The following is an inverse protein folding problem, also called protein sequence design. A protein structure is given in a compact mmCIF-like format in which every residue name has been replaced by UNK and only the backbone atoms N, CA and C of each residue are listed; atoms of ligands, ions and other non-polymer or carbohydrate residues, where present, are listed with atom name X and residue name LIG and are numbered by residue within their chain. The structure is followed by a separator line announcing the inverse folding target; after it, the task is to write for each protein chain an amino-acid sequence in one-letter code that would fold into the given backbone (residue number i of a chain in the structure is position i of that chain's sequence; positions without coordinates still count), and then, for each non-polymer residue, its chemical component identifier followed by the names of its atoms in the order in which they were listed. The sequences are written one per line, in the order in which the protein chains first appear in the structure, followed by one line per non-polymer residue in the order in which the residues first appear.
data_IF_405743568522
#
_entry.id   IF_405743568522
#
_cell.length_a   1.000
_cell.length_b   1.000
_cell.length_c   1.000
_cell.angle_alpha   90.00
_cell.angle_beta   90.00
_cell.angle_gamma   90.00
#
_symmetry.space_group_name_H-M   'P 1'
#
loop_
_entity.id
_entity.type
_entity.pdbx_description
1 polymer ?
#
# COMPACT_ATOMS: atom_id res chain seq x y z
N UNK A 1 5.03 16.25 0.59
CA UNK A 1 5.58 15.67 -0.13
C UNK A 1 4.75 14.00 -0.16
N UNK A 2 4.04 14.00 -1.35
CA UNK A 2 3.37 13.05 -1.45
C UNK A 2 3.72 11.28 -1.75
N UNK A 3 4.06 10.67 -0.72
CA UNK A 3 4.68 9.36 -1.08
C UNK A 3 3.52 8.52 -1.67
N UNK A 4 3.68 8.41 -3.06
CA UNK A 4 3.12 7.42 -4.15
C UNK A 4 3.53 6.04 -4.46
N UNK A 5 2.86 5.35 -4.06
CA UNK A 5 3.53 3.87 -3.84
C UNK A 5 3.74 3.62 -5.67
N UNK A 6 4.32 4.06 -6.31
CA UNK A 6 4.25 4.05 -7.90
C UNK A 6 4.81 3.14 -8.96
N UNK A 7 6.07 2.79 -8.14
CA UNK A 7 5.91 1.46 -8.85
C UNK A 7 6.20 0.33 -8.18
N UNK A 8 5.86 -0.79 -8.79
CA UNK A 8 6.20 -2.35 -8.23
C UNK A 8 7.13 -2.90 -7.66
N UNK A 9 8.48 -2.35 -8.39
CA UNK A 9 9.76 -2.44 -7.48
C UNK A 9 10.44 -2.15 -6.69
N UNK A 10 9.38 -0.79 -5.88
CA UNK A 10 9.42 -0.48 -4.53
C UNK A 10 8.94 -0.97 -3.41
N UNK A 11 7.81 -1.99 -4.02
CA UNK A 11 6.51 -2.97 -2.95
C UNK A 11 7.93 -4.53 -2.75
N UNK A 12 9.21 -4.48 -4.18
CA UNK A 12 9.09 -5.86 -3.71
C UNK A 12 10.54 -5.49 -3.36
N UNK A 13 11.17 -4.82 -3.20
CA UNK A 13 12.33 -4.64 -1.78
C UNK A 13 11.92 -4.57 -0.60
N UNK A 14 10.33 -4.08 -0.31
CA UNK A 14 9.67 -4.23 1.06
C UNK A 14 9.54 -5.02 1.80
N UNK A 15 10.06 -5.87 3.25
CA UNK A 15 9.79 -6.67 3.65
C UNK A 15 8.50 -7.01 3.76
N UNK A 16 7.87 -8.36 4.25
CA UNK A 16 6.16 -8.33 4.85
C UNK A 16 5.58 -7.11 5.69
N UNK A 17 6.56 -6.79 6.76
CA UNK A 17 6.22 -5.85 7.98
C UNK A 17 6.39 -4.51 7.52
N UNK A 18 7.00 -3.94 6.65
CA UNK A 18 6.90 -3.06 5.68
C UNK A 18 6.09 -2.73 4.95
N UNK A 19 5.33 -3.69 4.44
CA UNK A 19 4.07 -4.04 3.56
C UNK A 19 2.99 -3.79 4.58
N UNK A 20 3.03 -4.55 5.80
CA UNK A 20 1.81 -4.39 6.28
C UNK A 20 1.55 -2.74 7.20
N UNK A 21 2.58 -2.58 7.26
CA UNK A 21 2.87 -0.32 7.55
C UNK A 21 1.84 -0.24 6.93
N UNK A 22 2.99 0.39 5.20
CA UNK A 22 2.27 0.65 4.59
C UNK A 22 0.64 0.62 4.33
N UNK A 23 0.39 -0.57 3.99
CA UNK A 23 -0.87 -1.15 4.19
C UNK A 23 -2.07 -0.18 4.82
N UNK A 24 -1.43 -0.70 6.44
CA UNK A 24 -2.26 0.66 7.59
C UNK A 24 -2.33 1.77 7.23
N UNK A 25 -1.11 2.90 7.15
CA UNK A 25 -1.09 3.89 6.65
C UNK A 25 -1.99 4.10 5.29
N UNK A 26 -2.37 3.72 4.56
CA UNK A 26 -2.41 3.98 2.97
C UNK A 26 -4.47 3.33 3.19
N UNK A 27 -4.72 3.08 4.31
CA UNK A 27 -5.92 2.68 4.59
C UNK A 27 -6.62 3.96 5.90
N UNK A 28 -5.49 4.14 6.60
CA UNK A 28 -5.79 5.12 7.47
C UNK A 28 -5.86 6.71 6.24
N UNK A 29 -5.03 6.71 5.36
CA UNK A 29 -5.35 8.10 4.30
C UNK A 29 -6.67 7.88 3.63
N UNK A 30 -7.03 6.63 3.44
CA UNK A 30 -8.45 6.33 2.56
C UNK A 30 -9.46 6.79 3.18
N UNK A 31 -9.58 6.37 4.66
CA UNK A 31 -10.71 6.91 5.61
C UNK A 31 -10.96 8.68 5.57
N UNK A 32 -9.39 9.20 6.12
CA UNK A 32 -9.54 10.43 5.93
C UNK A 32 -9.83 11.05 4.63
N UNK A 33 -9.62 10.69 3.56
CA UNK A 33 -9.43 11.05 2.07
C UNK A 33 -11.40 10.92 1.93
N UNK A 34 -11.91 9.89 1.90
CA UNK A 34 -13.58 9.65 2.51
C UNK A 34 -14.18 10.15 3.06
N UNK A 35 -14.01 10.70 4.22
CA UNK A 35 -14.34 11.97 5.31
C UNK A 35 -14.30 13.12 4.76
N UNK A 36 -13.41 13.28 3.95
CA UNK A 36 -13.22 14.72 3.34
C UNK A 36 -14.23 14.54 2.19
N UNK A 37 -14.27 13.41 1.59
CA UNK A 37 -14.96 13.33 0.39
C UNK A 37 -16.33 13.93 0.57
N UNK A 38 -17.16 13.24 1.61
CA UNK A 38 -18.28 13.35 2.68
C UNK A 38 -18.61 14.34 2.45
N UNK A 39 -17.86 15.31 3.35
CA UNK A 39 -17.80 16.97 4.02
C UNK A 39 -17.90 17.93 2.50
N UNK A 40 -17.41 17.21 1.69
CA UNK A 40 -17.33 18.13 0.24
C UNK A 40 -16.02 19.28 0.34
N UNK A 41 -15.20 18.93 1.32
CA UNK A 41 -13.60 19.14 1.65
C UNK A 41 -12.39 18.72 0.65
N UNK A 42 -13.05 17.87 -0.17
CA UNK A 42 -11.58 17.01 -0.94
C UNK A 42 -11.22 17.51 -2.05
N UNK A 43 -9.97 18.03 -2.18
CA UNK A 43 -9.76 19.00 -2.88
C UNK A 43 -8.53 18.32 -4.34
N UNK A 44 -8.41 16.96 -3.56
CA UNK A 44 -7.73 15.82 -4.54
C UNK A 44 -8.32 14.33 -4.93
N UNK A 45 -9.64 14.90 -5.93
CA UNK A 45 -10.15 13.38 -6.58
C UNK A 45 -9.36 12.52 -6.70
N UNK A 46 -7.86 12.38 -7.11
CA UNK A 46 -7.25 11.85 -7.92
C UNK A 46 -6.94 11.24 -7.03
N UNK A 47 -6.35 11.45 -5.41
CA UNK A 47 -5.41 11.03 -4.30
C UNK A 47 -6.44 9.81 -4.36
N UNK A 48 -7.63 9.86 -4.21
CA UNK A 48 -8.76 8.49 -3.77
C UNK A 48 -8.72 7.45 -4.36
N UNK A 49 -8.25 7.58 -5.97
CA UNK A 49 -8.13 6.49 -6.95
C UNK A 49 -6.60 6.02 -6.92
N UNK A 50 -5.88 6.85 -6.66
CA UNK A 50 -4.45 6.08 -6.03
C UNK A 50 -4.46 5.77 -4.96
N UNK A 51 -4.46 5.80 -4.23
CA UNK A 51 -4.65 4.97 -2.56
C UNK A 51 -5.55 3.83 -2.73
N UNK A 52 -6.49 3.29 -3.29
CA UNK A 52 -7.41 2.36 -3.43
C UNK A 52 -6.10 1.47 -4.34
N UNK A 53 -5.97 1.62 -5.56
CA UNK A 53 -4.53 1.69 -6.36
C UNK A 53 -3.24 0.83 -5.38
N UNK A 54 -3.12 2.02 -4.54
CA UNK A 54 -1.83 1.03 -3.65
C UNK A 54 -2.00 0.18 -2.77
N UNK A 55 -3.49 0.26 -2.21
CA UNK A 55 -3.75 -1.12 -1.19
C UNK A 55 -3.90 -2.22 -2.16
N UNK A 56 -4.99 -2.29 -2.95
CA UNK A 56 -4.31 -3.11 -4.00
C UNK A 56 -3.39 -3.92 -4.88
N UNK A 57 -2.41 -3.31 -5.06
CA UNK A 57 -1.15 -3.63 -5.32
C UNK A 57 -0.34 -4.35 -4.09
N UNK A 58 -0.39 -3.96 -2.82
CA UNK A 58 0.37 -4.19 -1.29
C UNK A 58 -0.60 -6.07 -1.08
N UNK A 59 -1.68 -5.52 -1.83
CA UNK A 59 -2.09 -6.98 -1.39
C UNK A 59 -1.82 -8.13 -2.40
N UNK A 60 -1.96 -7.35 -4.23
CA UNK A 60 -1.14 -8.33 -4.65
C UNK A 60 0.36 -8.63 -4.66
N UNK A 61 0.73 -8.04 -4.15
CA UNK A 61 2.83 -8.70 -3.95
C UNK A 61 2.42 -9.59 -2.44
N UNK A 62 1.43 -9.30 -1.68
CA UNK A 62 1.60 -9.98 -0.16
C UNK A 62 1.29 -11.58 -0.76
N UNK A 63 -0.31 -11.49 -1.36
CA UNK A 63 -0.48 -12.87 -2.37
C UNK A 63 0.26 -13.38 -3.12
N UNK A 64 0.89 -13.01 -3.72
CA UNK A 64 2.03 -13.02 -4.18
C UNK A 64 2.88 -13.99 -3.83
N UNK A 65 3.59 -13.19 -2.45
CA UNK A 65 4.23 -14.13 -1.84
C UNK A 65 4.32 -15.18 -1.17
N UNK A 66 2.52 -14.91 -0.52
CA UNK A 66 2.04 -16.31 0.30
C UNK A 66 2.33 -17.36 -1.10
N UNK A 67 2.08 -17.40 -2.27
CA UNK A 67 1.68 -18.45 -3.49
C UNK A 67 3.39 -18.73 -4.01
N UNK A 68 4.22 -18.74 -3.39
CA UNK A 68 5.45 -18.66 -3.84
C UNK A 68 6.06 -18.22 -5.12
N UNK A 69 5.12 -16.72 -5.45
CA UNK A 69 5.34 -16.68 -7.08
C UNK A 69 6.82 -14.98 -6.78
N UNK A 70 6.49 -14.48 -5.94
CA UNK A 70 7.37 -13.43 -5.40
C UNK A 70 8.57 -13.54 -4.50
N UNK A 71 9.83 -13.43 -4.56
CA UNK A 71 9.94 -13.35 -3.19
C UNK A 71 10.42 -12.14 -2.13
N UNK A 72 10.36 -12.69 -0.65
CA UNK A 72 10.01 -11.70 -0.29
C UNK A 72 12.19 -11.26 0.30
N UNK A 73 12.73 -10.33 0.70
CA UNK A 73 13.83 -9.80 0.29
C UNK A 73 14.61 -10.48 1.45
N UNK A 74 13.74 -9.76 2.60
CA UNK A 74 14.46 -10.75 3.86
C UNK A 74 14.24 -11.59 4.78
N UNK A 75 13.49 -13.01 4.76
CA UNK A 75 13.09 -14.25 5.39
C UNK A 75 14.28 -15.07 5.96
N UNK A 76 15.67 -14.95 5.90
CA UNK A 76 16.88 -15.47 6.53
C UNK A 76 16.67 -15.74 7.99
N UNK A 77 15.78 -14.60 8.62
CA UNK A 77 16.10 -14.37 10.63
C UNK A 77 15.24 -14.97 11.50
N UNK A 78 14.19 -15.47 10.90
CA UNK A 78 13.55 -15.76 12.33
C UNK A 78 13.45 -17.70 12.08
N UNK A 79 14.24 -18.65 12.76
CA UNK A 79 14.49 -19.67 13.21
C UNK A 79 14.12 -19.72 14.17
#
# INVERSE_FOLDING_TARGET
MASQVSKAHELDEMTNADLETKLREAKEELFNLRFQSATGQLDSHGRLRSVKRDIARIYTVVRERELGIRQNPNQDGDS
#
